data_IF_166333687158
#
_entry.id   IF_166333687158
#
_cell.length_a   1.000
_cell.length_b   1.000
_cell.length_c   1.000
_cell.angle_alpha   90.00
_cell.angle_beta   90.00
_cell.angle_gamma   90.00
#
_symmetry.space_group_name_H-M   'P 1'
#
loop_
_entity.id
_entity.type
_entity.pdbx_description
1 polymer ?
#
# COMPACT_ATOMS: atom_id res chain seq x y z
N UNK A 1 -0.35 -6.87 -15.99
CA UNK A 1 -0.19 -7.70 -15.18
C UNK A 1 -1.87 -7.17 -13.86
N UNK A 2 -2.77 -7.83 -13.71
CA UNK A 2 -3.69 -7.04 -12.78
C UNK A 2 -3.00 -6.89 -11.85
N UNK A 3 -3.37 -5.82 -10.32
CA UNK A 3 -3.24 -5.86 -9.18
C UNK A 3 -3.37 -6.80 -8.03
N UNK A 4 -4.54 -7.97 -8.74
CA UNK A 4 -4.87 -9.51 -8.03
C UNK A 4 -3.26 -10.24 -8.01
N UNK A 5 -2.85 -10.42 -9.12
CA UNK A 5 -1.90 -11.56 -9.80
C UNK A 5 -0.88 -10.87 -9.14
N UNK A 6 -0.09 -9.47 -8.92
CA UNK A 6 1.09 -8.95 -8.45
C UNK A 6 1.05 -9.59 -7.18
N UNK A 7 -0.26 -9.10 -6.28
CA UNK A 7 -0.38 -9.44 -4.71
C UNK A 7 -0.26 -11.08 -4.90
N UNK A 8 -0.93 -11.73 -5.16
CA UNK A 8 -0.97 -13.10 -5.29
C UNK A 8 0.50 -13.86 -5.50
N UNK A 9 1.40 -13.50 -6.63
CA UNK A 9 2.69 -13.62 -6.98
C UNK A 9 3.65 -13.18 -5.54
N UNK A 10 3.49 -12.29 -4.77
CA UNK A 10 4.16 -11.39 -3.45
C UNK A 10 4.20 -12.55 -3.11
N UNK A 11 2.87 -12.91 -2.32
CA UNK A 11 2.11 -14.03 -1.52
C UNK A 11 2.77 -15.47 -1.60
N UNK A 12 2.72 -16.26 -2.72
CA UNK A 12 3.39 -17.10 -2.86
C UNK A 12 5.15 -17.46 -2.77
N UNK A 13 5.57 -15.99 -3.45
CA UNK A 13 6.93 -16.20 -3.14
C UNK A 13 7.15 -16.31 -1.50
N UNK A 14 8.10 -17.41 -0.86
CA UNK A 14 9.10 -17.13 0.25
C UNK A 14 10.05 -16.68 -0.09
N UNK A 15 10.71 -15.88 -1.23
CA UNK A 15 11.84 -15.63 -1.32
C UNK A 15 11.99 -13.92 -1.80
N UNK A 16 13.04 -13.30 -1.17
CA UNK A 16 12.93 -12.12 -1.40
C UNK A 16 14.14 -11.95 -2.40
N UNK A 17 13.57 -11.37 -3.87
CA UNK A 17 14.84 -11.23 -4.69
C UNK A 17 15.40 -9.39 -4.53
N UNK A 18 16.52 -9.47 -3.49
CA UNK A 18 17.30 -8.79 -3.26
C UNK A 18 17.83 -8.16 -3.89
N UNK A 19 18.64 -8.92 -5.11
CA UNK A 19 19.63 -8.69 -6.17
C UNK A 19 18.84 -7.81 -6.85
N UNK A 20 17.63 -8.35 -7.46
CA UNK A 20 16.61 -7.69 -8.65
C UNK A 20 16.24 -5.88 -8.23
N UNK A 21 15.50 -6.39 -7.00
CA UNK A 21 15.40 -5.36 -5.61
C UNK A 21 16.38 -3.86 -5.99
N UNK A 22 17.48 -4.53 -5.71
CA UNK A 22 18.56 -3.45 -5.57
C UNK A 22 19.39 -2.38 -6.54
N UNK A 23 18.70 -3.38 -7.28
CA UNK A 23 19.43 -3.34 -9.18
C UNK A 23 18.51 -2.02 -9.19
N UNK A 24 16.72 -2.36 -9.47
CA UNK A 24 15.57 -1.38 -9.88
C UNK A 24 15.26 -0.31 -8.74
N UNK A 25 15.97 0.03 -7.43
CA UNK A 25 15.76 0.66 -7.08
C UNK A 25 17.30 1.44 -6.98
N UNK A 26 18.64 1.18 -7.26
CA UNK A 26 19.38 2.16 -7.88
C UNK A 26 19.43 3.03 -9.50
N UNK A 27 18.09 2.07 -10.23
CA UNK A 27 18.08 2.77 -11.18
C UNK A 27 17.20 3.71 -10.99
N UNK A 28 16.51 4.25 -10.01
CA UNK A 28 14.91 5.38 -9.66
C UNK A 28 15.41 6.35 -8.71
N UNK A 29 15.77 7.73 -9.30
CA UNK A 29 15.71 8.82 -9.12
C UNK A 29 14.58 9.76 -7.93
N UNK A 30 14.59 10.54 -7.67
CA UNK A 30 13.47 11.33 -6.59
C UNK A 30 12.60 11.50 -7.83
N UNK A 31 11.45 11.77 -7.26
CA UNK A 31 9.97 11.72 -8.39
C UNK A 31 10.06 10.85 -9.61
N UNK A 32 10.21 10.16 -9.10
CA UNK A 32 10.34 9.08 -10.20
C UNK A 32 9.13 8.11 -9.88
N UNK A 33 7.98 7.76 -10.96
CA UNK A 33 6.98 6.72 -10.78
C UNK A 33 7.38 5.35 -10.31
N UNK A 34 6.98 4.87 -9.54
CA UNK A 34 7.25 3.70 -8.88
C UNK A 34 6.23 2.72 -8.20
N UNK A 35 6.84 1.46 -7.86
CA UNK A 35 5.68 0.38 -7.48
C UNK A 35 6.28 -0.15 -5.88
N UNK A 36 5.86 -0.54 -5.40
CA UNK A 36 6.36 -1.19 -3.81
C UNK A 36 5.42 -1.89 -3.66
N UNK A 37 5.51 -3.41 -3.27
CA UNK A 37 5.14 -4.72 -2.66
C UNK A 37 5.86 -4.46 -1.25
N UNK A 38 4.93 -4.52 -0.22
CA UNK A 38 5.41 -4.73 1.57
C UNK A 38 4.92 -5.98 2.08
N UNK A 39 5.22 -6.82 3.24
CA UNK A 39 4.70 -7.36 4.06
C UNK A 39 4.87 -7.77 5.05
N UNK A 40 4.01 -7.21 6.29
CA UNK A 40 3.86 -6.91 7.36
C UNK A 40 2.89 -8.23 8.07
N UNK A 41 3.17 -8.40 9.01
CA UNK A 41 2.17 -8.89 10.27
C UNK A 41 1.07 -8.64 10.63
N UNK A 42 1.19 -7.28 10.56
CA UNK A 42 -0.63 -6.46 11.12
C UNK A 42 -1.03 -5.63 9.76
N UNK A 43 -0.68 -5.88 8.44
CA UNK A 43 -1.16 -5.57 7.76
C UNK A 43 -1.34 -5.88 6.39
N UNK A 44 -0.89 -7.90 6.82
CA UNK A 44 -0.85 -8.33 5.28
C UNK A 44 0.05 -8.04 4.10
N UNK A 45 -0.17 -8.01 3.25
CA UNK A 45 0.68 -7.83 1.65
C UNK A 45 0.07 -6.52 1.01
N UNK A 46 0.40 -5.63 1.23
CA UNK A 46 0.33 -4.57 0.76
C UNK A 46 0.67 -3.52 -0.30
N UNK A 47 0.55 -2.94 -1.47
CA UNK A 47 1.31 -2.43 -2.75
C UNK A 47 0.60 -0.97 -2.83
N UNK A 48 1.80 0.02 -2.96
CA UNK A 48 1.86 1.23 -2.63
C UNK A 48 2.22 1.55 -4.67
N UNK A 49 1.91 2.58 -5.15
CA UNK A 49 2.43 2.92 -6.38
C UNK A 49 2.41 4.72 -6.38
N UNK A 50 3.29 5.45 -6.44
CA UNK A 50 3.64 6.67 -6.17
C UNK A 50 4.76 7.13 -6.59
N UNK A 51 5.27 7.81 -6.28
CA UNK A 51 6.42 8.89 -6.43
C UNK A 51 7.64 8.81 -5.29
N UNK A 52 8.80 8.21 -5.54
CA UNK A 52 9.87 8.52 -4.75
C UNK A 52 10.36 9.88 -3.79
N UNK A 53 9.97 9.95 -2.42
CA UNK A 53 10.28 10.98 -2.19
C UNK A 53 11.65 10.88 -1.05
N UNK A 54 12.80 11.82 -1.14
CA UNK A 54 14.01 11.42 -1.01
C UNK A 54 14.12 12.43 0.44
N UNK A 55 14.66 11.91 1.62
CA UNK A 55 14.49 12.59 3.14
C UNK A 55 15.79 12.65 3.08
N UNK A 56 16.33 13.67 4.38
CA UNK A 56 17.46 14.63 4.44
C UNK A 56 18.55 13.36 4.83
N UNK A 57 18.22 12.44 5.44
CA UNK A 57 19.41 10.85 5.95
C UNK A 57 19.26 10.75 4.44
N UNK A 58 19.01 10.82 3.66
CA UNK A 58 19.01 9.89 2.37
C UNK A 58 18.22 8.86 1.87
N UNK A 59 17.46 8.78 2.96
CA UNK A 59 16.24 7.62 2.46
C UNK A 59 15.80 7.84 1.52
N UNK A 60 15.04 7.14 1.08
CA UNK A 60 13.93 6.82 -0.11
C UNK A 60 11.93 6.15 0.60
N UNK A 61 11.18 7.44 0.30
CA UNK A 61 10.47 6.93 0.61
C UNK A 61 9.29 6.87 -0.37
N UNK A 62 8.23 5.79 -0.26
CA UNK A 62 6.94 5.64 -1.14
C UNK A 62 5.95 5.91 -0.17
N UNK A 63 4.24 7.48 -0.20
CA UNK A 63 3.63 6.45 0.56
C UNK A 63 3.72 6.87 1.92
N UNK A 64 5.04 8.00 2.62
CA UNK A 64 5.56 7.86 3.71
C UNK A 64 6.00 6.76 4.16
N UNK A 65 6.01 5.37 3.23
CA UNK A 65 7.24 4.49 4.17
C UNK A 65 8.51 4.53 3.29
N UNK A 66 9.36 4.02 4.31
CA UNK A 66 10.48 3.68 3.88
C UNK A 66 10.77 2.41 3.14
N UNK A 67 11.46 2.48 1.39
CA UNK A 67 11.90 1.35 0.78
C UNK A 67 13.37 1.02 0.83
N UNK A 68 14.26 1.88 1.01
CA UNK A 68 15.54 1.76 1.81
C UNK A 68 15.85 2.24 2.76
N UNK A 69 17.23 2.15 3.38
CA UNK A 69 18.09 2.78 3.59
C UNK A 69 19.21 3.96 3.91
N UNK A 70 18.69 4.16 2.22
CA UNK A 70 19.59 5.50 1.94
C UNK A 70 20.96 5.00 1.28
N UNK A 71 21.30 3.24 1.24
CA UNK A 71 22.01 2.67 0.70
C UNK A 71 21.72 2.26 -0.72
N UNK A 72 20.68 2.27 -1.31
CA UNK A 72 20.20 1.41 -2.68
C UNK A 72 19.37 0.06 -2.11
N UNK A 73 19.77 -0.51 -0.43
CA UNK A 73 19.61 -1.76 -0.19
C UNK A 73 17.56 -1.86 0.18
N UNK A 74 17.03 -2.87 -0.11
CA UNK A 74 16.17 -3.41 0.18
C UNK A 74 15.24 -3.06 1.40
N UNK A 75 14.40 -2.34 2.20
CA UNK A 75 14.36 -2.76 3.38
C UNK A 75 13.40 -3.84 3.99
N UNK A 76 13.70 -4.85 5.13
CA UNK A 76 12.79 -6.23 5.33
C UNK A 76 11.84 -6.51 4.70
N UNK A 77 10.96 -5.73 4.73
CA UNK A 77 9.41 -5.65 4.47
C UNK A 77 8.82 -5.50 3.05
N UNK A 78 9.91 -5.28 2.16
CA UNK A 78 9.62 -4.89 0.54
C UNK A 78 9.99 -6.23 0.09
N UNK A 79 9.24 -6.73 -0.66
CA UNK A 79 9.13 -7.87 -1.16
C UNK A 79 9.25 -7.88 -3.00
N UNK A 80 8.53 -6.52 -3.36
CA UNK A 80 8.81 -6.04 -5.01
C UNK A 80 9.33 -4.79 -5.05
N UNK A 81 10.14 -4.20 -6.15
CA UNK A 81 9.56 -3.13 -6.57
C UNK A 81 9.80 -3.13 -8.03
N UNK A 82 9.37 -2.39 -8.85
CA UNK A 82 8.84 -2.23 -10.32
C UNK A 82 8.50 -0.59 -10.16
N UNK A 83 9.48 -0.37 -11.40
CA UNK A 83 9.62 0.97 -11.59
C UNK A 83 8.21 1.22 -12.64
N UNK A 84 7.96 2.41 -12.64
CA UNK A 84 6.71 2.77 -13.79
C UNK A 84 7.06 4.06 -14.68
N UNK A 85 6.35 3.91 -15.44
CA UNK A 85 6.51 5.07 -16.65
C UNK A 85 5.62 6.14 -15.95
N UNK A 86 4.30 6.10 -15.68
CA UNK A 86 3.38 6.52 -14.86
C UNK A 86 2.15 6.09 -13.92
N UNK A 87 1.71 6.82 -12.87
CA UNK A 87 0.33 6.03 -12.79
C UNK A 87 -0.59 6.01 -13.16
N UNK A 88 -1.34 4.46 -13.12
CA UNK A 88 -2.02 4.10 -13.71
C UNK A 88 -3.43 4.37 -13.11
N UNK A 89 -4.28 4.04 -13.64
CA UNK A 89 -5.98 4.58 -13.26
C UNK A 89 -6.36 2.65 -11.93
N UNK A 90 -6.83 3.06 -10.97
CA UNK A 90 -7.01 2.19 -10.00
C UNK A 90 -8.04 1.11 -10.97
N UNK A 91 -7.36 -0.08 -10.12
CA UNK A 91 -8.25 -1.36 -10.24
C UNK A 91 -9.47 -1.70 -9.69
N UNK A 92 -10.69 -2.20 -9.83
CA UNK A 92 -11.81 -2.32 -9.90
C UNK A 92 -12.77 -1.44 -10.09
N UNK A 93 -14.32 -1.76 -8.85
CA UNK A 93 -15.06 -1.13 -9.04
C UNK A 93 -15.37 -0.06 -7.90
N UNK A 94 -15.77 1.41 -8.71
CA UNK A 94 -16.23 2.53 -7.24
C UNK A 94 -17.14 1.76 -6.04
N UNK A 95 -16.71 2.51 -5.28
CA UNK A 95 -17.25 2.23 -3.41
C UNK A 95 -17.13 3.35 -2.83
N UNK A 96 -17.37 3.35 -1.68
CA UNK A 96 -17.66 4.33 -0.86
C UNK A 96 -16.44 3.91 0.17
N UNK A 97 -15.42 4.56 1.22
CA UNK A 97 -14.63 3.97 1.68
C UNK A 97 -14.96 3.66 2.92
N UNK A 98 -16.22 4.03 3.57
CA UNK A 98 -17.26 3.34 4.83
C UNK A 98 -18.08 1.97 4.46
N UNK A 99 -18.33 2.03 3.32
CA UNK A 99 -18.80 0.62 2.78
C UNK A 99 -17.92 -1.07 2.62
N UNK A 100 -16.54 -0.33 2.53
CA UNK A 100 -15.47 -1.83 2.67
C UNK A 100 -15.52 -1.86 3.89
N UNK A 101 -15.83 -3.75 3.55
CA UNK A 101 -15.77 -5.08 4.69
C UNK A 101 -14.15 -5.29 5.06
N UNK A 102 -14.06 -5.15 6.64
CA UNK A 102 -12.80 -6.18 6.37
C UNK A 102 -12.79 -7.32 5.82
N UNK A 103 -11.93 -7.56 5.08
CA UNK A 103 -11.10 -8.82 4.58
C UNK A 103 -11.39 -8.65 2.79
N UNK A 104 -12.26 -7.08 2.49
CA UNK A 104 -12.34 -6.77 0.81
C UNK A 104 -10.80 -6.41 0.54
N UNK A 105 -10.48 -6.92 -0.69
CA UNK A 105 -9.48 -6.43 -1.42
C UNK A 105 -9.53 -5.34 -2.10
N UNK A 106 -8.90 -4.29 -1.54
CA UNK A 106 -9.13 -2.53 -2.27
C UNK A 106 -8.49 -1.91 -2.53
N UNK A 107 -8.36 -0.99 -3.94
CA UNK A 107 -7.61 0.67 -3.81
C UNK A 107 -7.92 1.53 -3.73
N UNK A 108 -6.80 2.32 -2.95
CA UNK A 108 -7.23 3.58 -2.27
C UNK A 108 -6.14 4.56 -2.90
N UNK A 109 -6.99 5.94 -4.00
CA UNK A 109 -6.07 7.08 -4.30
C UNK A 109 -5.92 8.12 -2.59
N UNK A 110 -4.94 8.23 -2.33
CA UNK A 110 -4.71 9.52 -1.07
C UNK A 110 -3.58 10.53 -1.72
N UNK A 111 -4.50 11.80 -1.57
CA UNK A 111 -3.76 12.89 -1.98
C UNK A 111 -3.23 13.50 -0.75
N UNK A 112 -2.04 13.67 -0.48
CA UNK A 112 -1.08 13.79 0.83
C UNK A 112 -0.34 15.20 0.51
N UNK A 113 0.16 16.20 1.34
CA UNK A 113 0.49 17.26 1.32
C UNK A 113 2.65 16.99 1.38
N UNK A 114 2.85 16.09 1.79
CA UNK A 114 4.03 15.28 1.84
C UNK A 114 4.88 14.70 0.93
N UNK A 115 3.49 14.15 0.17
CA UNK A 115 3.87 12.78 -0.51
C UNK A 115 3.31 12.73 -1.88
N UNK A 116 2.44 13.51 -2.24
CA UNK A 116 2.12 13.81 -3.26
C UNK A 116 0.89 13.10 -3.39
N UNK A 117 0.26 13.07 -4.45
CA UNK A 117 -0.84 11.57 -4.62
C UNK A 117 -0.21 10.41 -4.83
N UNK A 118 -0.70 9.17 -4.30
CA UNK A 118 -0.05 7.88 -4.43
C UNK A 118 -1.21 7.31 -4.08
N UNK A 119 -1.38 5.82 -4.90
CA UNK A 119 -1.87 4.63 -4.51
C UNK A 119 -1.62 3.74 -3.62
N UNK A 120 -2.50 3.35 -2.72
CA UNK A 120 -2.13 1.87 -1.85
C UNK A 120 -3.23 0.97 -2.22
N UNK A 121 -2.97 -0.42 -2.83
CA UNK A 121 -3.87 -1.66 -2.51
C UNK A 121 -3.22 -2.44 -1.81
N UNK A 122 -4.60 -3.38 -0.88
CA UNK A 122 -4.43 -4.45 -0.21
C UNK A 122 -5.74 -5.01 0.29
N UNK A 123 -5.53 -5.79 1.59
CA UNK A 123 -6.87 -6.17 2.60
C UNK A 123 -7.33 -4.90 3.06
N UNK A 124 -8.48 -4.81 3.14
CA UNK A 124 -9.12 -3.52 4.33
C UNK A 124 -9.01 -4.16 5.51
N UNK A 125 -8.67 -3.82 6.08
CA UNK A 125 -8.71 -4.02 7.75
C UNK A 125 -9.74 -2.94 8.62
N UNK A 126 -9.94 -3.75 9.12
CA UNK A 126 -11.18 -2.52 10.48
C UNK A 126 -10.71 -3.12 11.41
N UNK A 127 -10.76 -2.02 12.38
CA UNK A 127 -10.66 -2.05 13.80
C UNK A 127 -11.94 -2.99 14.25
N UNK A 128 -11.77 -3.78 15.56
CA UNK A 128 -12.89 -4.59 16.43
C UNK A 128 -14.38 -3.68 16.61
N UNK A 129 -13.89 -2.41 17.07
CA UNK A 129 -15.07 -1.51 17.27
C UNK A 129 -16.36 -1.20 15.26
N UNK A 130 -15.13 -1.63 14.15
CA UNK A 130 -15.60 -0.87 12.87
C UNK A 130 -15.34 0.58 13.04
N UNK A 131 -15.08 1.03 13.74
CA UNK A 131 -14.92 2.56 13.93
C UNK A 131 -13.72 2.68 12.84
N UNK A 132 -12.95 2.03 12.03
CA UNK A 132 -12.04 2.59 11.58
C UNK A 132 -11.97 1.36 10.41
N UNK A 133 -11.09 1.75 9.03
CA UNK A 133 -11.41 0.92 7.58
C UNK A 133 -9.66 1.64 7.78
N UNK A 134 -8.75 0.20 7.05
CA UNK A 134 -7.48 0.70 6.44
C UNK A 134 -6.95 0.35 5.28
N UNK A 135 -6.51 0.64 4.23
CA UNK A 135 -5.85 -0.30 3.15
C UNK A 135 -4.14 -0.16 3.48
N UNK A 136 -3.42 -1.45 3.66
CA UNK A 136 -2.19 -1.19 4.41
C UNK A 136 -1.87 -0.58 5.51
N UNK A 137 -1.53 0.62 5.55
CA UNK A 137 -0.90 1.52 6.65
C UNK A 137 -2.00 2.62 7.06
N UNK A 138 -2.94 2.92 5.76
CA UNK A 138 -3.33 4.06 5.76
C UNK A 138 -4.66 3.95 5.90
N UNK A 139 -5.66 4.88 6.99
CA UNK A 139 -6.57 4.61 7.58
C UNK A 139 -7.31 5.60 6.12
N UNK A 140 -8.53 4.48 5.38
CA UNK A 140 -9.60 5.18 4.16
C UNK A 140 -10.73 5.64 4.83
N UNK A 141 -10.74 5.19 6.04
CA UNK A 141 -12.06 5.88 6.97
C UNK A 141 -12.23 5.88 8.40
N UNK A 142 -13.11 6.92 8.66
CA UNK A 142 -12.88 6.77 10.66
C UNK A 142 -13.77 7.18 10.98
N UNK A 143 -14.45 6.63 12.18
CA UNK A 143 -15.73 6.95 12.71
C UNK A 143 -17.05 7.39 11.68
N UNK A 144 -17.09 6.64 10.74
CA UNK A 144 -18.08 6.20 9.61
C UNK A 144 -18.27 7.67 8.71
N UNK A 145 -16.82 8.26 8.62
CA UNK A 145 -16.84 8.97 7.19
C UNK A 145 -15.17 8.60 6.73
N UNK A 146 -15.19 8.86 4.88
CA UNK A 146 -14.33 8.50 4.55
C UNK A 146 -12.92 9.58 4.70
N UNK A 147 -11.88 8.81 5.20
CA UNK A 147 -10.53 9.78 5.47
C UNK A 147 -10.43 11.54 4.20
N UNK A 148 -10.04 12.19 5.01
CA UNK A 148 -10.00 13.46 4.15
C UNK A 148 -9.25 13.40 2.97
N UNK A 149 -8.01 13.03 3.04
CA UNK A 149 -6.98 12.08 1.96
C UNK A 149 -7.53 11.47 1.49
N UNK A 150 -8.46 11.03 1.47
CA UNK A 150 -8.70 9.74 0.24
C UNK A 150 -9.60 10.37 -0.95
N UNK A 151 -9.55 10.30 -2.47
CA UNK A 151 -9.97 11.08 -3.20
C UNK A 151 -10.62 9.84 -3.88
N UNK A 152 -10.54 8.68 -3.88
CA UNK A 152 -11.05 7.73 -4.36
C UNK A 152 -10.66 6.17 -4.01
N UNK A 153 -11.77 5.25 -4.33
CA UNK A 153 -11.61 4.10 -3.77
C UNK A 153 -12.10 3.31 -4.47
N UNK A 154 -11.51 1.73 -5.04
CA UNK A 154 -12.26 1.17 -5.58
C UNK A 154 -12.07 -0.14 -5.34
N UNK A 155 -13.04 -1.02 -5.29
CA UNK A 155 -13.10 -2.79 -4.73
C UNK A 155 -12.95 -3.55 -5.79
N UNK A 156 -12.08 -4.54 -5.51
CA UNK A 156 -11.04 -4.93 -6.34
C UNK A 156 -12.15 -6.62 -6.62
N UNK A 157 -12.20 -6.94 -5.11
CA UNK A 157 -12.77 -8.24 -4.76
C UNK A 157 -13.26 -8.48 -3.16
N UNK A 158 -14.65 -8.58 -2.94
CA UNK A 158 -15.24 -8.76 -1.80
C UNK A 158 -14.37 -9.76 -1.23
N UNK A 159 -14.48 -9.55 0.46
CA UNK A 159 -13.91 -10.92 1.50
C UNK A 159 -14.82 -12.33 1.37
N UNK A 160 -13.55 -13.36 0.69
CA UNK A 160 -13.70 -14.13 0.19
C UNK A 160 -13.69 -14.49 -0.98
N UNK A 161 -13.65 -13.95 -2.04
CA UNK A 161 -13.68 -13.74 -3.26
C UNK A 161 -12.00 -13.67 -3.79
N UNK A 162 -11.20 -13.75 -3.08
CA UNK A 162 -9.64 -13.43 -3.47
C UNK A 162 -9.10 -14.89 -2.17
N UNK A 163 -7.66 -15.02 -3.02
CA UNK A 163 -6.77 -16.00 -2.00
C UNK A 163 -6.06 -15.30 -1.45
N UNK A 164 -5.85 -13.74 -1.34
CA UNK A 164 -4.83 -12.90 -0.80
C UNK A 164 -5.18 -13.63 1.25
N UNK A 165 -4.36 -13.39 1.52
CA UNK A 165 -4.36 -13.85 3.20
C UNK A 165 -4.84 -12.85 4.06
N UNK A 166 -6.04 -12.57 4.78
CA UNK A 166 -6.47 -11.64 5.46
C UNK A 166 -6.03 -11.84 6.90
N UNK A 167 -5.17 -10.66 7.21
CA UNK A 167 -4.85 -10.37 8.87
C UNK A 167 -6.24 -10.40 9.48
N UNK A 168 -5.89 -10.61 10.57
CA UNK A 168 -7.31 -10.61 11.96
C UNK A 168 -7.75 -8.79 11.94
N UNK A 169 -8.69 -8.44 12.48
CA UNK A 169 -9.06 -7.47 12.72
C UNK A 169 -7.62 -6.62 14.03
N UNK A 170 -7.81 -5.43 13.38
CA UNK A 170 -6.96 -4.70 14.65
C UNK A 170 -7.59 -4.36 15.54
N UNK A 171 -6.70 -4.50 16.99
CA UNK A 171 -7.40 -4.41 18.62
C UNK A 171 -7.88 -2.74 18.72
N UNK A 172 -6.84 -1.90 18.14
CA UNK A 172 -6.87 -0.30 18.24
C UNK A 172 -5.93 0.13 17.28
N UNK A 173 -5.97 1.19 16.65
CA UNK A 173 -4.94 1.98 16.16
C UNK A 173 -4.76 3.23 16.56
N UNK A 174 -3.35 2.94 17.18
CA UNK A 174 -3.01 4.22 17.50
C UNK A 174 -2.88 5.98 16.58
N UNK A 175 -3.18 6.69 16.30
CA UNK A 175 -3.01 7.39 15.35
C UNK A 175 -1.64 8.29 15.70
N UNK A 176 -0.64 8.01 15.58
CA UNK A 176 0.78 8.91 15.54
C UNK A 176 1.02 9.36 14.03
N UNK A 177 0.66 10.59 13.70
CA UNK A 177 0.63 11.39 12.73
C UNK A 177 -1.10 11.86 12.08
N UNK A 178 -1.14 13.15 12.30
CA UNK A 178 -2.23 14.32 11.69
C UNK A 178 -1.46 14.95 11.04
#
# INVERSE_FOLDING_TARGET
MSTLDRLAAAQGSTKRDVAAMTTAIAERGADAPVRAVFREDRYGLFEYAGTVATVSDGSRLLAARAFDSGTGKPTTPLRAFEALEALDDLDGDAVDAVDLAHGDLASARIEHSLYGQFDVTGVALQTLDGGRTLIGEWIVADAGKPAPNVTEVRRIASAGEHDIAVPSQLAHVETDVV
#
